data_IF_323807415838
#
_entry.id   IF_323807415838
#
_cell.length_a   1.000
_cell.length_b   1.000
_cell.length_c   1.000
_cell.angle_alpha   90.00
_cell.angle_beta   90.00
_cell.angle_gamma   90.00
#
_symmetry.space_group_name_H-M   'P 1'
#
loop_
_entity.id
_entity.type
_entity.pdbx_description
1 polymer ?
#
# COMPACT_ATOMS: atom_id res chain seq x y z
N UNK A 1 12.79 6.45 21.81
CA UNK A 1 12.35 5.35 21.68
C UNK A 1 11.44 5.07 23.14
N UNK A 2 10.17 5.65 23.32
CA UNK A 2 10.07 4.82 24.37
C UNK A 2 8.27 5.79 24.95
N UNK A 3 7.65 6.90 24.06
CA UNK A 3 6.58 6.91 24.48
C UNK A 3 5.16 6.42 23.49
N UNK A 4 5.08 5.18 22.92
CA UNK A 4 4.33 5.78 21.79
C UNK A 4 3.15 4.58 22.10
N UNK A 5 3.19 3.96 23.64
CA UNK A 5 2.73 2.71 24.09
C UNK A 5 1.86 2.90 24.91
N UNK A 6 1.25 4.38 25.20
CA UNK A 6 0.23 4.13 25.94
C UNK A 6 -1.00 5.16 25.31
N UNK A 7 -1.85 5.28 24.32
CA UNK A 7 -2.68 5.70 23.85
C UNK A 7 -3.16 5.08 23.27
N UNK A 8 -3.40 3.59 23.01
CA UNK A 8 -4.07 2.56 22.70
C UNK A 8 -5.72 2.26 22.60
N UNK A 9 -6.26 2.67 23.50
CA UNK A 9 -7.84 2.38 23.56
C UNK A 9 -8.80 3.26 23.29
N UNK A 10 -8.22 4.49 22.63
CA UNK A 10 -9.33 5.80 22.57
C UNK A 10 -9.52 6.02 21.40
N UNK A 11 -9.47 5.35 19.84
CA UNK A 11 -9.51 5.67 18.87
C UNK A 11 -10.22 4.85 18.13
N UNK A 12 -11.15 3.55 18.61
CA UNK A 12 -11.96 2.91 17.84
C UNK A 12 -13.00 2.17 18.91
N UNK A 13 -13.99 2.64 19.35
CA UNK A 13 -15.03 2.53 20.76
C UNK A 13 -14.90 0.74 20.61
N UNK A 14 -14.79 0.11 21.69
CA UNK A 14 -15.48 -1.53 22.46
C UNK A 14 -16.31 -1.91 22.22
N UNK A 15 -16.54 -3.25 21.98
CA UNK A 15 -18.02 -3.67 21.89
C UNK A 15 -17.42 -4.50 23.16
N UNK A 16 -18.35 -4.62 24.69
CA UNK A 16 -18.67 -5.40 25.17
C UNK A 16 -20.20 -5.69 25.04
N UNK A 17 -20.17 -6.83 24.95
CA UNK A 17 -20.54 -8.16 25.50
C UNK A 17 -20.37 -9.33 25.05
N UNK A 18 -20.65 -10.39 25.65
CA UNK A 18 -21.52 -11.87 25.31
C UNK A 18 -20.33 -12.73 24.72
N UNK A 19 -19.12 -13.65 25.48
CA UNK A 19 -19.62 -14.96 24.87
C UNK A 19 -18.25 -15.54 26.15
N UNK A 20 -18.98 -15.65 26.89
CA UNK A 20 -17.79 -17.08 27.68
C UNK A 20 -18.18 -18.45 27.10
N UNK A 21 -16.70 -18.75 26.62
CA UNK A 21 -16.80 -19.89 26.26
C UNK A 21 -15.27 -21.06 26.13
N UNK A 22 -15.01 -21.89 27.28
CA UNK A 22 -13.72 -22.72 27.75
C UNK A 22 -12.91 -22.94 26.61
N UNK A 23 -11.94 -22.96 26.33
CA UNK A 23 -10.47 -23.85 26.02
C UNK A 23 -9.58 -24.37 26.74
N UNK A 24 -9.18 -25.38 26.81
CA UNK A 24 -8.35 -25.82 28.05
C UNK A 24 -7.19 -25.79 27.42
N UNK A 25 -5.81 -25.46 27.73
CA UNK A 25 -4.22 -25.49 27.20
C UNK A 25 -3.89 -27.12 27.22
N UNK A 26 -3.35 -27.65 26.65
CA UNK A 26 -1.96 -28.85 26.38
C UNK A 26 -0.68 -28.49 26.87
N UNK A 27 -0.37 -28.94 28.05
CA UNK A 27 1.38 -29.82 28.57
C UNK A 27 2.02 -29.48 27.70
N UNK A 28 3.24 -28.78 28.70
CA UNK A 28 4.51 -29.23 28.79
C UNK A 28 4.89 -29.78 27.86
N UNK A 29 6.44 -29.10 27.17
CA UNK A 29 7.85 -30.24 27.01
C UNK A 29 8.99 -28.82 27.15
N UNK A 30 10.00 -29.77 27.92
CA UNK A 30 11.24 -29.11 28.66
C UNK A 30 12.13 -28.75 27.98
N UNK A 31 13.00 -27.84 28.46
CA UNK A 31 14.26 -27.46 28.51
C UNK A 31 15.19 -27.14 29.22
N UNK A 32 16.41 -27.45 29.55
CA UNK A 32 16.45 -27.08 30.76
C UNK A 32 17.48 -26.09 31.40
N UNK A 33 17.38 -25.48 32.66
CA UNK A 33 17.41 -24.06 33.03
C UNK A 33 19.30 -24.34 33.46
N UNK A 34 20.39 -23.58 32.89
CA UNK A 34 21.74 -23.56 33.39
C UNK A 34 21.69 -22.46 34.84
N UNK A 35 22.12 -23.24 35.73
CA UNK A 35 22.60 -23.13 36.71
C UNK A 35 23.64 -22.12 36.94
N UNK A 36 23.34 -20.97 37.98
CA UNK A 36 24.43 -19.99 38.31
C UNK A 36 26.15 -20.21 38.65
N UNK A 37 26.90 -20.63 38.45
CA UNK A 37 28.47 -20.42 39.28
C UNK A 37 28.49 -19.47 40.11
N UNK A 38 29.28 -20.58 41.43
CA UNK A 38 29.62 -19.81 42.65
C UNK A 38 30.28 -19.30 43.11
N UNK A 39 29.96 -18.13 43.78
CA UNK A 39 31.29 -16.81 44.37
C UNK A 39 32.21 -17.79 45.40
N UNK A 40 33.78 -17.49 45.48
CA UNK A 40 34.64 -18.32 46.33
C UNK A 40 34.38 -17.36 47.28
N UNK A 41 34.20 -17.97 48.63
CA UNK A 41 34.94 -17.35 50.33
C UNK A 41 36.06 -17.38 50.53
N UNK A 42 36.47 -16.84 51.52
CA UNK A 42 37.96 -15.90 51.67
C UNK A 42 38.89 -17.01 52.28
N UNK A 43 40.01 -17.46 52.24
CA UNK A 43 41.31 -17.67 52.71
C UNK A 43 42.69 -16.86 53.20
N UNK A 44 43.63 -16.95 54.18
CA UNK A 44 44.15 -16.16 55.54
C UNK A 44 44.63 -15.30 55.53
N UNK A 45 45.23 -15.16 56.90
CA UNK A 45 46.39 -13.95 57.06
C UNK A 45 47.32 -14.75 57.42
N UNK A 46 48.74 -14.79 56.66
CA UNK A 46 49.90 -14.97 57.81
C UNK A 46 50.97 -13.38 58.09
N UNK A 47 51.81 -14.27 58.98
CA UNK A 47 52.55 -13.57 60.21
C UNK A 47 53.44 -12.59 59.21
N UNK A 48 53.51 -11.56 60.45
CA UNK A 48 55.14 -11.02 60.27
C UNK A 48 55.78 -11.24 59.85
N UNK A 49 57.37 -10.74 59.62
CA UNK A 49 58.31 -9.94 59.25
C UNK A 49 59.79 -10.86 59.29
N UNK A 50 60.62 -11.05 58.97
CA UNK A 50 61.78 -9.63 58.99
C UNK A 50 62.52 -9.56 57.57
N UNK A 51 62.54 -7.85 57.81
CA UNK A 51 63.85 -6.96 56.39
C UNK A 51 64.77 -8.14 55.72
N UNK A 52 64.41 -7.57 54.48
CA UNK A 52 66.28 -7.59 53.64
C UNK A 52 65.39 -6.81 52.49
N UNK A 53 66.72 -5.71 52.29
CA UNK A 53 67.20 -5.10 51.01
C UNK A 53 66.06 -4.01 49.68
N UNK A 54 65.91 -3.02 50.04
CA UNK A 54 65.94 -1.95 49.26
C UNK A 54 66.38 -2.62 47.84
N UNK A 55 65.80 -3.33 47.00
CA UNK A 55 65.62 -2.68 44.82
C UNK A 55 64.67 -1.79 45.06
N UNK A 56 65.13 -0.29 44.71
CA UNK A 56 64.28 0.67 43.94
C UNK A 56 64.45 0.17 42.54
N UNK A 57 62.84 -0.13 42.40
CA UNK A 57 62.56 -0.02 40.84
C UNK A 57 62.24 1.63 40.56
N UNK A 58 62.93 1.67 39.12
CA UNK A 58 63.72 3.25 38.58
C UNK A 58 62.60 4.53 38.73
N UNK A 59 62.77 5.50 39.69
CA UNK A 59 61.68 6.12 39.83
C UNK A 59 60.79 6.44 38.14
N UNK A 60 61.18 6.27 36.99
CA UNK A 60 61.48 7.22 35.75
C UNK A 60 60.15 6.00 35.28
N UNK A 61 59.79 4.30 36.12
CA UNK A 61 58.74 4.00 35.01
C UNK A 61 57.65 3.89 35.88
N UNK A 62 57.45 4.76 36.78
CA UNK A 62 55.95 5.29 37.39
C UNK A 62 55.42 6.24 37.11
N UNK A 63 56.10 7.34 36.72
CA UNK A 63 56.07 8.03 36.08
C UNK A 63 55.42 8.67 34.52
N UNK A 64 55.93 7.51 33.81
CA UNK A 64 55.33 7.09 32.31
C UNK A 64 54.42 7.10 32.18
N UNK A 65 53.61 5.84 32.88
CA UNK A 65 52.24 5.73 32.89
C UNK A 65 51.50 6.45 32.63
N UNK A 66 50.82 7.16 34.08
CA UNK A 66 49.81 8.64 33.45
C UNK A 66 50.30 9.84 32.31
N UNK A 67 51.32 9.75 31.95
CA UNK A 67 51.83 10.33 30.77
C UNK A 67 51.17 9.72 29.41
N UNK A 68 51.76 8.42 29.71
CA UNK A 68 51.30 7.57 28.03
C UNK A 68 49.33 7.27 28.29
N UNK A 69 48.86 7.17 28.94
CA UNK A 69 47.60 7.19 29.41
C UNK A 69 46.86 8.52 28.78
N UNK A 70 47.47 9.44 29.78
CA UNK A 70 46.42 10.85 29.20
C UNK A 70 47.03 11.21 27.66
N UNK A 71 48.12 10.60 27.16
CA UNK A 71 48.25 11.32 25.69
C UNK A 71 47.11 9.98 24.64
N UNK A 72 46.96 8.60 25.05
CA UNK A 72 45.98 7.98 24.35
C UNK A 72 44.76 8.46 24.65
N UNK A 73 44.38 8.67 26.20
CA UNK A 73 42.90 9.65 26.30
C UNK A 73 42.78 10.82 24.98
N UNK A 74 43.96 11.73 25.05
CA UNK A 74 43.79 12.91 24.53
C UNK A 74 44.09 12.83 22.87
N UNK A 75 44.26 11.21 22.64
CA UNK A 75 43.97 10.78 20.82
C UNK A 75 42.66 10.11 20.65
N UNK A 76 42.40 9.79 21.35
CA UNK A 76 41.21 9.06 21.38
C UNK A 76 39.77 9.92 21.18
N UNK A 77 39.97 11.18 22.45
CA UNK A 77 39.43 12.26 22.50
C UNK A 77 39.71 13.30 20.80
N UNK A 78 40.80 13.32 20.39
CA UNK A 78 40.88 13.45 19.12
C UNK A 78 39.92 12.91 18.16
N UNK A 79 39.99 11.77 18.10
CA UNK A 79 39.32 10.69 17.05
C UNK A 79 38.33 10.49 17.48
N UNK A 80 37.82 10.80 18.50
CA UNK A 80 36.07 11.12 19.44
C UNK A 80 35.62 12.38 18.27
N UNK A 81 36.37 13.40 18.65
CA UNK A 81 36.00 14.66 18.27
C UNK A 81 35.89 14.58 16.76
N UNK A 82 37.04 14.29 16.02
CA UNK A 82 36.74 13.50 14.32
C UNK A 82 35.69 13.40 14.00
N UNK A 83 35.57 12.33 14.55
CA UNK A 83 34.07 11.20 14.36
C UNK A 83 32.99 12.04 14.59
N UNK A 84 32.68 13.00 15.65
CA UNK A 84 31.33 13.61 15.87
C UNK A 84 31.12 14.33 14.66
N UNK A 85 32.41 15.36 14.37
CA UNK A 85 32.08 16.16 13.57
C UNK A 85 31.68 15.69 12.06
N UNK A 86 32.10 14.41 11.97
CA UNK A 86 31.71 13.67 10.56
C UNK A 86 30.46 13.55 10.77
N UNK A 87 30.12 13.41 12.05
CA UNK A 87 28.53 13.01 12.21
C UNK A 87 27.23 14.05 11.83
N UNK A 88 27.98 14.99 12.62
CA UNK A 88 27.29 16.49 12.71
C UNK A 88 27.30 17.01 11.41
N UNK A 89 28.44 16.42 10.62
CA UNK A 89 28.70 16.89 8.83
C UNK A 89 26.86 15.97 8.19
N UNK A 90 27.49 14.71 8.22
CA UNK A 90 26.10 14.11 7.76
C UNK A 90 24.98 14.36 7.92
N UNK A 91 24.53 14.59 9.16
CA UNK A 91 23.31 15.14 9.87
C UNK A 91 22.74 16.08 9.40
N UNK A 92 23.45 17.39 8.98
CA UNK A 92 23.27 18.75 8.25
C UNK A 92 22.99 18.26 6.49
N UNK A 93 24.06 17.35 5.73
CA UNK A 93 23.86 16.93 4.70
C UNK A 93 22.13 16.49 4.60
N UNK A 94 21.95 15.42 5.38
CA UNK A 94 20.53 14.52 5.46
C UNK A 94 19.82 15.65 5.45
N UNK A 95 19.52 16.61 6.74
CA UNK A 95 18.70 17.64 7.07
C UNK A 95 18.60 18.49 5.92
N UNK A 96 19.20 18.92 5.06
CA UNK A 96 19.20 19.48 4.21
C UNK A 96 18.06 18.34 2.54
N UNK A 97 18.78 17.33 2.97
CA UNK A 97 18.53 16.49 1.62
C UNK A 97 16.68 16.15 2.04
N UNK A 98 16.52 16.17 3.66
CA UNK A 98 14.93 15.61 3.84
C UNK A 98 14.49 16.62 3.48
N UNK A 99 14.68 18.27 3.79
CA UNK A 99 13.94 19.27 3.95
C UNK A 99 13.48 19.80 2.25
N UNK A 100 14.70 19.49 1.31
CA UNK A 100 14.49 19.54 0.19
C UNK A 100 13.30 18.34 -0.75
N UNK A 101 13.58 17.35 -0.11
CA UNK A 101 12.71 15.93 -0.57
C UNK A 101 11.04 15.89 -0.52
N UNK A 102 9.74 15.86 -1.08
CA UNK A 102 8.69 16.28 -1.00
C UNK A 102 8.34 15.00 -0.72
N UNK A 103 7.72 14.36 0.80
CA UNK A 103 7.03 12.84 1.09
C UNK A 103 5.88 13.02 0.93
N UNK A 104 5.53 12.14 0.06
CA UNK A 104 4.00 11.58 -0.31
C UNK A 104 3.54 10.69 -0.37
N UNK A 105 1.96 10.55 0.30
CA UNK A 105 1.83 9.10 1.16
C UNK A 105 0.72 9.22 0.17
N UNK A 106 0.36 7.97 -0.21
CA UNK A 106 -0.98 7.24 -0.88
C UNK A 106 -2.09 6.75 0.15
N UNK A 107 -2.38 7.55 0.38
CA UNK A 107 -4.26 6.59 1.26
C UNK A 107 -4.90 6.04 0.50
N UNK A 108 -5.49 5.52 0.66
CA UNK A 108 -7.36 4.82 0.10
C UNK A 108 -7.53 3.41 0.44
N UNK A 109 -8.68 3.09 0.29
CA UNK A 109 -9.17 1.70 0.43
C UNK A 109 -8.68 0.39 -0.23
N UNK A 110 -8.58 -0.47 -0.34
CA UNK A 110 -8.08 -1.98 -1.26
C UNK A 110 -8.19 -2.07 -2.12
N UNK A 111 -7.45 -1.90 -3.12
CA UNK A 111 -7.76 -2.31 -4.84
C UNK A 111 -8.37 -0.75 -4.96
N UNK A 112 -7.54 0.26 -4.82
CA UNK A 112 -8.31 1.79 -5.17
C UNK A 112 -7.47 1.72 -6.37
N UNK A 113 -6.30 1.41 -6.44
CA UNK A 113 -5.32 2.00 -7.66
C UNK A 113 -4.05 2.36 -6.69
N UNK A 114 -3.41 2.80 -5.31
CA UNK A 114 -2.45 3.17 -4.66
C UNK A 114 -1.22 2.86 -5.63
N UNK A 115 -0.95 0.93 -5.55
CA UNK A 115 0.49 0.66 -6.00
C UNK A 115 0.43 0.74 -7.49
N UNK A 116 -0.52 1.21 -8.25
CA UNK A 116 -0.74 1.49 -9.64
C UNK A 116 -0.08 2.70 -9.49
N UNK A 117 -0.52 3.31 -9.11
CA UNK A 117 0.31 5.09 -9.27
C UNK A 117 2.01 4.97 -8.64
N UNK A 118 2.11 3.95 -8.17
CA UNK A 118 3.60 4.21 -7.41
C UNK A 118 4.33 3.08 -8.84
N UNK A 119 3.50 2.53 -9.42
CA UNK A 119 4.04 1.14 -10.78
C UNK A 119 4.37 2.87 -11.47
N UNK A 120 3.33 3.84 -11.96
CA UNK A 120 3.41 4.39 -12.78
C UNK A 120 4.68 5.49 -12.57
N UNK A 121 5.07 5.75 -11.50
CA UNK A 121 6.29 6.48 -10.97
C UNK A 121 7.31 6.10 -11.21
N UNK A 122 7.67 4.92 -11.41
CA UNK A 122 8.81 4.08 -11.58
C UNK A 122 8.67 3.85 -12.95
N UNK A 123 7.94 3.88 -14.19
CA UNK A 123 7.82 3.76 -15.45
C UNK A 123 8.32 5.08 -15.74
N UNK A 124 8.11 6.24 -15.52
CA UNK A 124 7.79 7.53 -16.06
C UNK A 124 9.48 8.38 -15.16
N UNK A 125 9.87 8.41 -14.24
CA UNK A 125 10.87 8.64 -13.56
C UNK A 125 12.26 7.62 -12.84
N UNK A 126 11.69 6.04 -13.02
CA UNK A 126 12.96 5.42 -12.27
C UNK A 126 13.20 4.19 -13.18
N UNK A 127 13.81 4.41 -14.51
CA UNK A 127 13.65 3.43 -15.80
C UNK A 127 12.94 2.23 -15.97
N UNK A 128 11.47 2.43 -15.60
CA UNK A 128 10.66 1.03 -15.19
C UNK A 128 11.41 0.35 -14.57
N UNK A 129 10.91 -0.84 -15.50
CA UNK A 129 10.76 -2.18 -14.50
C UNK A 129 11.78 -2.96 -15.69
N UNK A 130 13.10 -3.63 -14.58
CA UNK A 130 13.75 -4.54 -15.45
C UNK A 130 13.70 -6.13 -15.74
N UNK A 131 14.48 -6.73 -16.67
CA UNK A 131 13.81 -7.74 -17.37
C UNK A 131 14.07 -8.59 -16.08
N UNK A 132 14.89 -9.22 -15.34
CA UNK A 132 14.35 -9.87 -14.08
C UNK A 132 13.42 -9.70 -13.65
N UNK A 133 12.92 -8.58 -12.73
CA UNK A 133 11.40 -8.21 -12.17
C UNK A 133 10.43 -8.43 -13.09
N UNK A 134 10.66 -8.26 -14.74
CA UNK A 134 9.66 -8.89 -15.27
C UNK A 134 9.10 -10.11 -15.51
N UNK A 135 10.59 -11.04 -15.71
CA UNK A 135 10.87 -12.27 -15.16
C UNK A 135 9.93 -12.70 -13.87
N UNK A 136 10.30 -12.55 -12.82
CA UNK A 136 9.42 -12.98 -11.65
C UNK A 136 7.73 -12.32 -11.49
N UNK A 137 7.32 -11.37 -12.37
CA UNK A 137 6.35 -10.87 -12.54
C UNK A 137 5.33 -12.06 -13.26
N UNK A 138 5.77 -12.28 -14.48
CA UNK A 138 5.37 -13.52 -14.99
C UNK A 138 4.42 -14.70 -14.21
N UNK A 139 4.90 -14.69 -12.92
CA UNK A 139 4.38 -16.06 -11.69
C UNK A 139 3.10 -15.26 -11.81
N UNK A 140 3.09 -13.70 -11.54
CA UNK A 140 2.43 -13.31 -10.14
C UNK A 140 0.82 -13.19 -11.59
N UNK A 141 1.23 -12.57 -12.74
CA UNK A 141 0.08 -12.38 -14.01
C UNK A 141 -0.60 -13.88 -13.88
N UNK A 142 0.14 -15.17 -14.37
CA UNK A 142 -0.24 -16.62 -14.49
C UNK A 142 -1.22 -17.00 -13.21
N UNK A 143 -0.78 -16.14 -12.02
CA UNK A 143 -1.60 -16.55 -11.11
C UNK A 143 -3.00 -15.78 -10.91
N UNK A 144 -2.90 -14.14 -11.54
CA UNK A 144 -4.21 -13.68 -11.71
C UNK A 144 -4.74 -14.18 -12.86
N UNK A 145 -4.86 -14.61 -13.57
CA UNK A 145 -5.26 -15.51 -14.53
C UNK A 145 -6.19 -16.73 -13.88
N UNK A 146 -5.37 -17.46 -13.51
CA UNK A 146 -5.74 -18.44 -12.39
C UNK A 146 -6.78 -18.42 -11.36
N UNK A 147 -6.76 -17.27 -10.61
CA UNK A 147 -7.44 -16.73 -9.34
C UNK A 147 -8.81 -15.90 -10.04
N UNK A 148 -8.53 -15.69 -11.29
CA UNK A 148 -9.79 -14.81 -12.24
C UNK A 148 -10.83 -16.00 -12.62
N UNK A 149 -10.12 -17.07 -13.79
CA UNK A 149 -11.00 -18.08 -13.25
C UNK A 149 -11.64 -18.86 -13.01
N UNK A 150 -10.88 -19.13 -11.69
CA UNK A 150 -11.49 -20.21 -10.61
C UNK A 150 -12.61 -19.24 -10.11
N UNK A 151 -12.29 -17.90 -9.82
CA UNK A 151 -13.85 -16.92 -9.14
C UNK A 151 -14.54 -17.40 -9.81
N UNK A 152 -14.49 -17.25 -11.17
CA UNK A 152 -15.68 -17.34 -12.09
C UNK A 152 -16.31 -18.53 -11.93
N UNK A 153 -15.67 -19.41 -12.86
CA UNK A 153 -16.51 -20.81 -12.24
C UNK A 153 -16.83 -21.44 -11.35
N UNK A 154 -16.48 -20.66 -10.07
CA UNK A 154 -16.65 -21.12 -8.29
C UNK A 154 -18.28 -20.19 -8.37
N UNK A 155 -18.23 -19.11 -8.87
CA UNK A 155 -19.19 -18.26 -8.75
C UNK A 155 -20.76 -18.68 -9.42
N UNK A 156 -20.67 -18.98 -10.71
CA UNK A 156 -21.50 -19.68 -11.40
C UNK A 156 -22.46 -20.25 -10.83
N UNK A 157 -22.26 -21.36 -9.95
CA UNK A 157 -23.27 -21.92 -8.63
C UNK A 157 -23.81 -21.76 -7.58
N UNK A 158 -23.18 -20.12 -7.28
CA UNK A 158 -23.32 -19.84 -5.59
C UNK A 158 -24.09 -18.35 -6.36
N UNK A 159 -24.05 -18.17 -7.20
CA UNK A 159 -24.79 -16.78 -7.66
C UNK A 159 -26.10 -16.87 -7.39
N UNK A 160 -27.06 -16.05 -7.64
CA UNK A 160 -28.34 -16.25 -7.54
C UNK A 160 -29.44 -14.92 -8.49
N UNK A 161 -30.13 -15.92 -9.57
CA UNK A 161 -30.00 -16.88 -9.86
C UNK A 161 -28.67 -17.89 -10.55
N UNK A 162 -28.53 -18.81 -10.32
CA UNK A 162 -27.47 -19.43 -11.06
C UNK A 162 -27.31 -19.46 -12.50
N UNK A 163 -26.00 -19.70 -12.79
CA UNK A 163 -25.82 -19.53 -14.27
C UNK A 163 -25.01 -20.62 -14.75
N UNK A 164 -25.49 -21.12 -15.49
CA UNK A 164 -25.10 -23.02 -16.18
C UNK A 164 -24.47 -22.26 -17.52
N UNK A 165 -23.64 -23.74 -17.37
CA UNK A 165 -22.51 -23.46 -18.89
C UNK A 165 -23.28 -23.27 -20.12
N UNK A 166 -22.84 -22.13 -21.14
CA UNK A 166 -23.58 -22.60 -22.05
C UNK A 166 -23.44 -23.79 -22.91
N UNK A 167 -22.19 -24.48 -22.94
CA UNK A 167 -21.92 -25.28 -23.82
C UNK A 167 -21.83 -26.50 -22.60
N UNK A 168 -22.54 -27.68 -22.66
CA UNK A 168 -22.46 -28.84 -21.66
C UNK A 168 -20.99 -29.69 -21.53
N UNK A 169 -20.55 -29.66 -22.91
CA UNK A 169 -19.10 -30.24 -23.20
C UNK A 169 -17.92 -29.36 -22.71
N UNK A 170 -17.82 -28.50 -22.21
CA UNK A 170 -16.77 -27.88 -20.77
C UNK A 170 -17.29 -27.96 -19.62
N UNK A 171 -18.12 -28.87 -19.19
CA UNK A 171 -18.09 -29.45 -17.77
C UNK A 171 -16.87 -29.85 -16.95
N UNK A 172 -16.19 -30.47 -17.25
CA UNK A 172 -14.95 -31.24 -17.36
C UNK A 172 -13.72 -30.28 -17.26
N UNK A 173 -14.25 -29.44 -18.09
CA UNK A 173 -12.74 -28.28 -17.86
C UNK A 173 -13.64 -27.63 -16.83
N UNK A 174 -14.41 -27.19 -16.65
CA UNK A 174 -15.10 -26.67 -15.12
C UNK A 174 -14.80 -27.05 -14.02
N UNK A 175 -14.71 -28.26 -13.82
CA UNK A 175 -14.54 -29.59 -12.82
C UNK A 175 -12.99 -29.04 -12.68
N UNK A 176 -12.45 -29.59 -13.86
CA UNK A 176 -10.58 -28.94 -13.85
C UNK A 176 -10.57 -28.25 -13.19
N UNK A 177 -10.71 -26.97 -13.56
CA UNK A 177 -10.41 -25.47 -13.41
C UNK A 177 -11.06 -25.74 -11.53
N UNK A 178 -11.83 -25.93 -10.84
CA UNK A 178 -12.57 -26.48 -9.61
C UNK A 178 -11.82 -26.90 -8.78
N UNK A 179 -11.13 -28.35 -9.46
CA UNK A 179 -9.97 -28.76 -8.66
C UNK A 179 -9.00 -28.19 -8.24
N UNK A 180 -8.28 -27.28 -9.11
CA UNK A 180 -6.84 -26.93 -8.83
C UNK A 180 -7.25 -25.66 -8.29
N UNK A 181 -8.66 -24.68 -7.68
CA UNK A 181 -8.88 -23.95 -6.97
C UNK A 181 -8.23 -24.12 -5.61
N UNK A 182 -7.93 -25.03 -4.53
CA UNK A 182 -7.19 -25.10 -3.53
C UNK A 182 -5.45 -25.56 -3.55
N UNK A 183 -5.29 -25.42 -4.85
CA UNK A 183 -3.81 -25.54 -4.97
C UNK A 183 -3.02 -24.32 -4.79
N UNK A 184 -1.76 -23.90 -4.00
CA UNK A 184 -1.14 -22.81 -3.99
C UNK A 184 -0.14 -22.53 -5.01
N UNK A 185 1.10 -23.78 -4.53
CA UNK A 185 1.90 -24.26 -5.86
C UNK A 185 1.64 -24.64 -6.67
N UNK A 186 0.88 -24.12 -7.87
CA UNK A 186 0.18 -24.30 -8.73
C UNK A 186 1.61 -24.54 -10.42
N UNK A 187 1.72 -25.72 -11.18
CA UNK A 187 2.25 -25.39 -12.42
C UNK A 187 1.14 -24.83 -13.27
N UNK A 188 1.81 -23.91 -14.03
CA UNK A 188 1.10 -23.32 -15.04
C UNK A 188 1.21 -24.42 -16.38
N UNK A 189 0.70 -25.30 -16.84
CA UNK A 189 1.19 -26.30 -18.01
C UNK A 189 0.07 -25.71 -18.94
N UNK A 190 0.20 -26.06 -19.82
CA UNK A 190 -0.87 -25.89 -21.70
C UNK A 190 -1.96 -26.13 -21.71
N UNK A 191 -2.44 -27.29 -20.84
CA UNK A 191 -3.79 -27.88 -20.50
C UNK A 191 -4.69 -27.17 -19.28
N UNK A 192 -4.27 -26.57 -18.61
CA UNK A 192 -4.19 -25.31 -18.00
C UNK A 192 -5.02 -24.06 -19.01
N UNK A 193 -4.01 -23.47 -19.60
CA UNK A 193 -4.19 -22.16 -20.53
C UNK A 193 -5.52 -22.84 -21.58
N UNK A 194 -5.20 -24.10 -21.93
CA UNK A 194 -6.51 -24.47 -23.04
C UNK A 194 -7.78 -24.71 -22.24
N UNK A 195 -8.02 -25.26 -21.29
CA UNK A 195 -9.42 -24.99 -20.32
C UNK A 195 -9.95 -23.70 -20.09
N UNK A 196 -8.49 -22.82 -19.49
CA UNK A 196 -9.19 -21.26 -19.46
C UNK A 196 -9.90 -20.59 -20.83
N UNK A 197 -8.97 -21.22 -21.87
CA UNK A 197 -9.55 -20.28 -22.98
C UNK A 197 -10.99 -21.18 -24.02
N UNK A 198 -11.05 -22.20 -23.61
CA UNK A 198 -12.46 -22.53 -23.46
C UNK A 198 -13.76 -22.38 -22.76
N UNK A 199 -13.16 -22.07 -21.53
CA UNK A 199 -14.23 -21.82 -20.72
C UNK A 199 -14.37 -20.19 -20.62
N UNK A 200 -13.58 -19.41 -20.75
CA UNK A 200 -13.60 -17.98 -21.29
C UNK A 200 -14.52 -17.83 -22.51
N UNK A 201 -14.33 -18.47 -23.21
CA UNK A 201 -15.00 -18.29 -24.61
C UNK A 201 -16.67 -19.04 -24.09
N UNK A 202 -17.18 -19.51 -23.21
CA UNK A 202 -18.33 -20.19 -23.27
C UNK A 202 -19.07 -18.58 -22.86
N UNK A 203 -20.55 -18.86 -23.29
CA UNK A 203 -21.13 -17.59 -23.14
C UNK A 203 -21.86 -17.20 -21.46
N UNK A 204 -22.12 -18.66 -20.47
CA UNK A 204 -22.26 -19.28 -19.80
C UNK A 204 -21.09 -18.38 -18.76
N UNK A 205 -20.10 -18.47 -18.75
CA UNK A 205 -18.81 -17.75 -18.37
C UNK A 205 -18.69 -16.39 -17.93
N UNK A 206 -19.26 -15.98 -19.81
CA UNK A 206 -19.39 -13.75 -20.08
C UNK A 206 -20.45 -14.05 -18.93
N UNK A 207 -21.24 -14.33 -19.03
CA UNK A 207 -22.77 -14.07 -18.40
C UNK A 207 -22.53 -14.36 -17.24
N UNK A 208 -21.71 -14.93 -16.25
CA UNK A 208 -21.45 -14.72 -14.67
C UNK A 208 -20.38 -13.96 -14.56
N UNK A 209 -19.44 -13.62 -15.54
CA UNK A 209 -18.46 -12.29 -15.49
C UNK A 209 -18.99 -10.92 -14.97
N UNK A 210 -20.05 -11.13 -16.04
CA UNK A 210 -20.94 -9.70 -16.44
C UNK A 210 -21.94 -9.37 -14.82
N UNK A 211 -22.12 -10.12 -14.01
CA UNK A 211 -22.19 -10.41 -12.54
C UNK A 211 -21.59 -10.29 -11.31
N UNK A 212 -19.95 -9.95 -11.84
CA UNK A 212 -18.95 -10.11 -11.32
C UNK A 212 -19.01 -9.02 -9.85
N UNK A 213 -19.97 -8.27 -9.72
CA UNK A 213 -20.18 -7.40 -8.51
C UNK A 213 -20.86 -7.64 -7.66
N UNK A 214 -21.86 -8.74 -7.49
CA UNK A 214 -21.95 -10.25 -7.12
C UNK A 214 -21.48 -11.02 -5.96
N UNK A 215 -20.14 -10.97 -6.26
CA UNK A 215 -18.51 -12.09 -5.61
C UNK A 215 -17.20 -11.07 -5.81
N UNK A 216 -16.46 -11.64 -5.25
CA UNK A 216 -15.26 -11.07 -5.00
C UNK A 216 -14.11 -11.03 -6.23
N UNK A 217 -14.30 -10.85 -7.59
CA UNK A 217 -13.55 -10.69 -8.88
C UNK A 217 -12.47 -9.81 -8.81
N UNK A 218 -11.20 -9.92 -8.89
CA UNK A 218 -9.76 -9.11 -9.64
C UNK A 218 -10.21 -8.11 -10.60
N UNK A 219 -9.94 -6.80 -10.73
CA UNK A 219 -10.33 -5.90 -12.11
C UNK A 219 -9.68 -6.59 -13.15
N UNK A 220 -8.09 -7.12 -13.05
CA UNK A 220 -7.81 -6.95 -14.07
C UNK A 220 -8.04 -8.75 -15.09
N UNK A 221 -8.99 -9.68 -14.50
CA UNK A 221 -9.41 -10.36 -14.88
C UNK A 221 -10.30 -10.70 -16.63
N UNK A 222 -10.84 -9.71 -16.99
CA UNK A 222 -10.72 -9.30 -18.22
C UNK A 222 -9.56 -9.14 -19.27
N UNK A 223 -8.86 -8.30 -18.99
CA UNK A 223 -8.03 -8.43 -19.57
C UNK A 223 -6.46 -9.01 -19.69
N UNK A 224 -6.43 -10.31 -18.62
CA UNK A 224 -5.61 -11.29 -18.80
C UNK A 224 -6.21 -12.24 -19.32
N UNK A 225 -7.78 -12.61 -18.99
CA UNK A 225 -8.19 -13.71 -19.53
C UNK A 225 -8.04 -13.30 -21.52
N UNK A 226 -8.68 -12.38 -21.69
CA UNK A 226 -9.16 -12.18 -23.31
C UNK A 226 -7.34 -12.26 -24.14
N UNK A 227 -5.84 -12.14 -22.82
CA UNK A 227 -5.17 -12.39 -23.46
C UNK A 227 -3.90 -13.79 -23.13
N UNK A 228 -5.08 -14.40 -23.26
CA UNK A 228 -4.37 -15.90 -22.57
C UNK A 228 -3.33 -16.20 -23.23
N UNK A 229 -3.67 -16.58 -24.85
CA UNK A 229 -2.67 -16.40 -25.99
C UNK A 229 -1.29 -16.35 -25.86
N UNK A 230 -1.49 -14.91 -25.20
CA UNK A 230 -0.04 -14.33 -25.26
C UNK A 230 0.48 -14.91 -23.76
N UNK A 231 -0.02 -15.21 -22.42
CA UNK A 231 0.64 -15.09 -21.20
C UNK A 231 0.96 -16.74 -21.29
N UNK A 232 0.12 -17.78 -22.06
CA UNK A 232 0.79 -19.31 -21.91
C UNK A 232 1.72 -19.45 -23.05
N UNK A 233 2.49 -18.79 -23.50
CA UNK A 233 3.63 -18.94 -24.23
C UNK A 233 4.67 -18.81 -23.41
N UNK A 234 5.65 -19.57 -23.77
CA UNK A 234 7.10 -20.36 -22.95
C UNK A 234 8.01 -19.17 -22.36
N UNK A 235 8.29 -18.32 -23.85
CA UNK A 235 9.12 -16.72 -23.78
C UNK A 235 8.30 -15.80 -23.50
N UNK A 236 6.70 -15.63 -22.91
CA UNK A 236 5.95 -14.76 -22.76
C UNK A 236 6.78 -13.93 -21.85
N UNK A 237 6.69 -12.93 -22.20
CA UNK A 237 7.77 -11.59 -21.42
C UNK A 237 6.83 -10.36 -21.08
N UNK A 238 6.47 -9.95 -20.10
CA UNK A 238 5.56 -8.79 -19.65
C UNK A 238 5.80 -7.19 -20.05
N UNK A 239 4.30 -7.11 -20.50
CA UNK A 239 4.43 -5.61 -21.12
C UNK A 239 4.46 -4.75 -19.99
N UNK A 240 5.04 -3.44 -19.67
CA UNK A 240 4.31 -2.65 -19.10
C UNK A 240 3.20 -2.29 -18.60
N UNK A 241 2.01 -2.72 -19.17
CA UNK A 241 0.72 -2.83 -19.04
C UNK A 241 0.33 -4.01 -18.61
N UNK A 242 0.86 -5.00 -18.79
CA UNK A 242 0.94 -6.28 -17.96
C UNK A 242 0.95 -6.35 -16.38
N UNK A 243 2.31 -5.32 -16.32
CA UNK A 243 2.83 -4.90 -14.74
C UNK A 243 1.57 -4.03 -14.30
N UNK A 244 1.22 -3.03 -14.79
CA UNK A 244 0.50 -2.26 -14.63
C UNK A 244 -0.92 -3.03 -13.90
N UNK A 245 -1.28 -3.63 -14.83
CA UNK A 245 -2.74 -4.33 -14.29
C UNK A 245 -2.57 -5.94 -13.51
N UNK A 246 -1.22 -5.97 -13.29
CA UNK A 246 -1.02 -7.05 -12.13
C UNK A 246 -1.28 -6.81 -10.86
N UNK A 247 -1.65 -7.77 -10.37
CA UNK A 247 -2.65 -7.42 -9.17
C UNK A 247 -1.97 -8.82 -7.90
N UNK A 248 -1.27 -7.92 -7.02
CA UNK A 248 -0.55 -8.36 -6.08
C UNK A 248 -0.59 -7.61 -4.85
N UNK A 249 -1.08 -8.01 -3.69
CA UNK A 249 -1.59 -7.95 -2.21
C UNK A 249 -0.71 -6.92 -1.58
N UNK A 250 -0.64 -5.69 -1.23
CA UNK A 250 0.34 -5.08 -0.92
C UNK A 250 0.09 -5.21 1.00
N UNK A 251 1.05 -5.88 1.36
CA UNK A 251 1.39 -5.82 2.95
C UNK A 251 2.32 -5.31 3.37
N UNK A 252 1.78 -3.86 4.06
CA UNK A 252 3.16 -2.92 4.88
C UNK A 252 3.27 -1.71 4.18
N UNK A 253 4.39 -1.55 4.27
CA UNK A 253 4.80 0.06 3.67
C UNK A 253 6.16 -0.34 2.22
N UNK A 254 5.24 0.46 1.43
CA UNK A 254 6.43 0.67 0.60
C UNK A 254 7.28 1.85 0.07
N UNK A 255 8.38 2.08 0.00
CA UNK A 255 9.03 3.24 -0.31
C UNK A 255 9.67 3.52 -1.74
N UNK A 256 9.13 4.47 -2.59
CA UNK A 256 9.97 4.74 -3.96
C UNK A 256 10.36 5.86 -3.58
N UNK A 257 11.73 6.14 -4.52
CA UNK A 257 12.21 7.58 -4.39
C UNK A 257 12.55 7.50 -5.94
N UNK A 258 12.39 9.04 -6.32
CA UNK A 258 12.44 8.99 -7.09
C UNK A 258 12.80 11.06 -7.46
N UNK A 259 13.40 11.50 -8.85
CA UNK A 259 13.51 12.43 -8.87
C UNK A 259 12.62 12.95 -9.89
N UNK A 260 12.06 14.35 -10.11
CA UNK A 260 12.01 15.26 -11.29
C UNK A 260 12.10 16.49 -11.44
N UNK A 261 13.01 16.94 -12.26
CA UNK A 261 13.22 18.54 -12.56
C UNK A 261 14.08 19.33 -11.23
N UNK A 262 14.97 17.92 -10.76
CA UNK A 262 16.13 18.16 -9.71
C UNK A 262 15.24 17.96 -8.56
N UNK A 263 14.17 18.15 -8.46
CA UNK A 263 13.31 17.86 -7.05
C UNK A 263 12.78 16.20 -6.80
N UNK A 264 13.02 16.06 -5.61
CA UNK A 264 13.39 15.00 -4.61
C UNK A 264 12.04 14.70 -4.30
N UNK A 265 11.42 13.53 -4.61
CA UNK A 265 10.27 13.19 -4.13
C UNK A 265 10.50 11.55 -3.27
N UNK A 266 9.52 11.34 -2.83
CA UNK A 266 9.70 9.94 -1.65
C UNK A 266 8.02 9.78 -1.16
N UNK A 267 7.75 8.86 -1.98
CA UNK A 267 6.62 8.25 -2.24
C UNK A 267 6.73 6.90 -1.55
N UNK A 268 5.07 6.97 -0.65
CA UNK A 268 4.93 5.52 0.49
C UNK A 268 3.71 5.25 0.23
N UNK A 269 3.55 4.03 0.04
CA UNK A 269 2.02 2.73 -0.77
C UNK A 269 2.23 2.19 0.21
N UNK A 270 1.08 1.94 1.18
CA UNK A 270 0.35 2.23 2.32
C UNK A 270 -0.65 0.91 1.98
N UNK A 271 -0.49 -0.40 2.76
CA UNK A 271 -2.09 -1.37 2.53
C UNK A 271 -2.77 -0.42 2.69
N UNK A 272 -4.11 -1.13 1.92
CA UNK A 272 -5.65 -0.30 1.61
C UNK A 272 -6.46 -1.08 2.93
N UNK A 273 -6.46 -2.25 2.84
CA UNK A 273 -7.09 -3.28 3.33
C UNK A 273 -7.42 -3.19 5.02
N UNK A 274 -8.59 -3.19 5.54
CA UNK A 274 -9.04 -2.81 7.34
C UNK A 274 -7.93 -3.70 7.88
N UNK A 275 -7.58 -4.14 8.11
CA UNK A 275 -5.99 -5.38 8.78
C UNK A 275 -5.14 -4.27 9.06
N UNK A 276 -4.82 -3.51 7.57
CA UNK A 276 -2.94 -2.63 7.45
C UNK A 276 -3.39 -1.40 7.54
N UNK A 277 -4.41 -0.78 7.95
CA UNK A 277 -4.55 0.85 8.47
C UNK A 277 -4.13 1.28 9.45
N UNK A 278 -4.06 0.56 10.34
CA UNK A 278 -3.22 0.62 12.22
C UNK A 278 -1.68 1.01 11.28
N UNK A 279 -1.15 0.80 10.40
CA UNK A 279 0.01 0.70 10.04
C UNK A 279 0.55 2.31 10.09
N UNK A 280 -0.77 2.94 8.93
CA UNK A 280 -0.62 4.03 8.86
C UNK A 280 0.26 5.38 9.27
N UNK A 281 -0.04 5.12 10.43
CA UNK A 281 0.24 5.98 11.60
C UNK A 281 2.40 6.11 11.67
N UNK A 282 2.54 5.37 11.15
CA UNK A 282 4.31 5.09 11.37
C UNK A 282 4.50 6.05 9.85
N UNK A 283 3.73 6.27 9.26
CA UNK A 283 4.42 7.14 7.76
C UNK A 283 3.46 8.78 7.87
N UNK A 284 2.93 9.37 9.09
CA UNK A 284 2.04 10.62 8.96
C UNK A 284 3.33 11.00 9.51
N UNK A 285 4.82 11.20 9.46
CA UNK A 285 6.07 12.09 10.30
C UNK A 285 5.90 12.74 8.86
N UNK A 286 6.20 14.42 8.78
CA UNK A 286 6.70 15.12 7.81
C UNK A 286 5.83 14.51 6.59
N UNK A 287 4.87 14.48 5.99
CA UNK A 287 4.55 14.40 5.14
C UNK A 287 4.10 15.75 4.31
N UNK A 288 4.65 15.68 3.08
CA UNK A 288 4.37 17.02 2.27
C UNK A 288 2.49 17.30 2.07
N UNK A 289 2.56 16.16 1.01
CA UNK A 289 1.02 15.95 0.80
C UNK A 289 -0.13 14.41 0.61
N UNK A 290 -0.80 14.30 0.89
CA UNK A 290 -1.76 13.13 0.78
C UNK A 290 -1.78 12.83 -0.43
N UNK A 291 -2.09 11.26 -1.15
CA UNK A 291 -2.33 11.39 -2.50
C UNK A 291 -3.28 10.34 -1.66
N UNK A 292 -5.00 11.02 -2.10
CA UNK A 292 -6.32 9.96 -1.54
C UNK A 292 -7.03 9.09 -2.83
N UNK A 293 -6.41 8.11 -3.49
CA UNK A 293 -6.79 7.21 -4.31
C UNK A 293 -8.24 6.41 -3.72
N UNK A 294 -9.29 7.16 -4.49
CA UNK A 294 -10.74 6.37 -4.91
C UNK A 294 -11.03 5.25 -6.26
N UNK A 295 -11.70 4.50 -5.88
CA UNK A 295 -12.03 3.42 -6.81
C UNK A 295 -13.15 3.90 -7.40
N UNK A 296 -13.73 4.93 -8.25
CA UNK A 296 -15.13 5.28 -8.69
C UNK A 296 -15.73 4.34 -9.19
N UNK A 297 -15.19 3.48 -9.96
CA UNK A 297 -16.18 2.12 -10.89
C UNK A 297 -16.47 1.28 -9.77
N UNK A 298 -16.41 1.41 -8.25
CA UNK A 298 -16.21 0.01 -7.09
C UNK A 298 -18.00 0.73 -6.68
N UNK A 299 -19.20 1.15 -7.38
CA UNK A 299 -20.22 2.05 -6.45
C UNK A 299 -21.04 1.14 -6.39
N UNK A 300 -20.80 -0.18 -7.24
CA UNK A 300 -21.74 -1.14 -7.41
C UNK A 300 -21.52 -2.07 -6.50
N UNK A 301 -20.12 -2.20 -6.00
CA UNK A 301 -19.61 -3.73 -5.26
C UNK A 301 -19.04 -3.57 -3.56
N UNK A 302 -18.98 -4.43 -3.07
CA UNK A 302 -18.99 -4.52 -1.56
C UNK A 302 -17.67 -4.92 -1.34
N UNK A 303 -16.77 -4.75 0.04
CA UNK A 303 -15.49 -4.69 0.21
C UNK A 303 -15.51 -6.53 0.41
N UNK A 304 -14.21 -6.69 0.59
CA UNK A 304 -13.77 -8.45 0.60
C UNK A 304 -13.84 -8.71 2.32
N UNK A 305 -13.48 -7.58 2.95
CA UNK A 305 -13.10 -7.79 4.42
C UNK A 305 -14.63 -8.41 4.92
N UNK A 306 -16.00 -7.83 4.77
CA UNK A 306 -17.04 -8.52 5.37
C UNK A 306 -17.56 -8.86 4.32
N UNK A 307 -17.94 -8.63 2.82
CA UNK A 307 -18.93 -9.02 1.92
C UNK A 307 -20.39 -8.31 2.03
N UNK A 308 -20.68 -6.79 2.47
CA UNK A 308 -21.51 -6.08 2.63
C UNK A 308 -21.66 -4.44 2.56
N UNK A 309 -20.46 -4.41 3.08
CA UNK A 309 -20.49 -2.83 2.98
C UNK A 309 -19.73 -2.33 1.39
N UNK A 310 -20.65 -1.17 1.15
CA UNK A 310 -20.42 -0.82 -0.37
C UNK A 310 -19.01 -0.64 -0.60
N UNK A 311 -17.75 -0.27 -1.60
CA UNK A 311 -16.63 -0.28 -1.40
C UNK A 311 -16.41 1.45 -1.57
N UNK A 312 -17.68 2.25 -2.27
CA UNK A 312 -17.08 3.34 -2.69
C UNK A 312 -18.02 4.46 -0.93
N UNK A 313 -18.82 3.80 -0.68
CA UNK A 313 -19.04 4.15 0.67
C UNK A 313 -17.65 4.34 1.83
N UNK A 314 -17.43 2.70 1.82
CA UNK A 314 -16.31 2.57 2.74
C UNK A 314 -15.24 3.70 2.11
N UNK A 315 -14.93 4.07 1.38
CA UNK A 315 -13.89 4.81 0.63
C UNK A 315 -14.34 6.64 0.82
N UNK A 316 -15.76 6.49 1.03
CA UNK A 316 -16.25 8.06 1.74
C UNK A 316 -15.71 8.21 3.03
N UNK A 317 -15.99 7.18 4.10
CA UNK A 317 -15.99 7.00 5.39
C UNK A 317 -14.29 7.22 5.86
N UNK A 318 -13.83 6.77 4.97
CA UNK A 318 -12.07 6.59 5.14
C UNK A 318 -11.80 7.83 4.94
N UNK A 319 -12.15 8.32 3.80
CA UNK A 319 -11.75 10.10 3.45
C UNK A 319 -11.86 11.23 4.55
N UNK A 320 -13.09 10.79 5.61
CA UNK A 320 -13.95 11.58 6.07
C UNK A 320 -12.86 11.07 7.38
N UNK A 321 -12.22 10.33 7.59
CA UNK A 321 -12.07 9.67 9.26
C UNK A 321 -10.41 10.57 8.75
N UNK A 322 -9.56 10.14 7.51
CA UNK A 322 -8.38 11.14 7.15
C UNK A 322 -8.39 12.53 7.38
N UNK A 323 -9.72 13.27 6.78
CA UNK A 323 -10.10 14.60 6.52
C UNK A 323 -9.82 15.30 7.88
N UNK A 324 -10.72 14.82 8.72
CA UNK A 324 -10.49 15.07 10.20
C UNK A 324 -9.73 14.27 11.21
N UNK A 325 -8.59 13.77 10.43
CA UNK A 325 -7.66 13.44 11.63
C UNK A 325 -6.76 14.41 12.09
N UNK A 326 -6.49 14.09 13.52
CA UNK A 326 -5.61 15.32 14.64
C UNK A 326 -4.73 15.67 14.07
N UNK A 327 -3.81 14.54 13.18
CA UNK A 327 -2.25 14.47 12.73
C UNK A 327 -2.32 14.96 11.51
N UNK A 328 -3.34 15.43 11.08
CA UNK A 328 -3.49 15.84 9.41
C UNK A 328 -4.34 16.86 8.81
N UNK A 329 -4.65 17.43 10.03
CA UNK A 329 -5.22 18.98 10.09
C UNK A 329 -5.11 20.11 9.30
N UNK A 330 -3.42 20.28 8.81
CA UNK A 330 -2.62 20.99 8.48
C UNK A 330 -2.25 20.52 6.90
N UNK A 331 -2.45 19.10 6.35
CA UNK A 331 -1.99 18.29 5.34
C UNK A 331 -3.24 18.16 4.10
N UNK A 332 -2.71 19.01 3.21
CA UNK A 332 -4.06 19.22 2.25
C UNK A 332 -3.74 17.50 1.19
N UNK A 333 -4.89 17.05 0.88
CA UNK A 333 -5.02 16.53 0.23
C UNK A 333 -5.45 16.40 -1.31
N UNK A 334 -4.97 15.73 -1.93
CA UNK A 334 -4.84 15.53 -3.51
C UNK A 334 -5.62 14.31 -3.92
N UNK A 335 -6.66 14.53 -4.17
CA UNK A 335 -8.04 13.50 -4.01
C UNK A 335 -8.22 12.83 -5.77
N UNK A 336 -7.39 11.31 -6.30
CA UNK A 336 -7.68 11.27 -7.27
C UNK A 336 -8.51 10.16 -7.07
N UNK A 337 -9.48 10.67 -8.01
CA UNK A 337 -10.46 9.80 -8.59
C UNK A 337 -10.30 8.82 -9.97
N UNK A 338 -9.95 7.72 -9.20
CA UNK A 338 -9.28 6.78 -10.22
C UNK A 338 -10.35 5.76 -10.61
N UNK A 339 -10.29 4.73 -11.72
CA UNK A 339 -10.86 4.24 -12.84
C UNK A 339 -11.94 4.59 -13.29
N UNK A 340 -11.82 6.12 -13.79
CA UNK A 340 -11.96 6.24 -14.73
C UNK A 340 -12.90 5.65 -16.06
N UNK A 341 -11.85 5.17 -16.44
CA UNK A 341 -11.91 3.79 -17.82
C UNK A 341 -13.54 2.93 -17.70
N UNK A 342 -13.48 2.45 -16.44
CA UNK A 342 -14.08 1.44 -15.92
C UNK A 342 -15.53 1.73 -15.47
N UNK A 343 -15.24 3.20 -14.68
CA UNK A 343 -16.65 4.41 -14.53
C UNK A 343 -17.16 4.43 -15.64
N UNK A 344 -16.42 4.75 -16.74
CA UNK A 344 -17.23 5.12 -18.25
C UNK A 344 -17.76 3.75 -18.67
N UNK A 345 -17.33 2.64 -18.44
CA UNK A 345 -17.61 1.62 -19.14
C UNK A 345 -19.05 1.09 -18.48
N UNK A 346 -19.03 1.18 -17.36
CA UNK A 346 -19.77 0.71 -16.35
C UNK A 346 -21.34 1.34 -16.35
N UNK A 347 -21.05 2.85 -16.55
CA UNK A 347 -22.18 3.68 -16.61
C UNK A 347 -22.76 3.73 -17.80
N UNK A 348 -22.04 3.38 -19.09
CA UNK A 348 -22.72 3.59 -20.44
C UNK A 348 -23.11 1.92 -20.70
N UNK A 349 -22.71 1.14 -20.55
CA UNK A 349 -23.56 -0.38 -20.09
C UNK A 349 -24.95 -0.24 -19.68
N UNK A 350 -25.04 0.74 -18.73
CA UNK A 350 -26.47 0.76 -18.12
C UNK A 350 -27.08 -0.17 -17.56
N UNK A 351 -26.17 -1.66 -17.15
CA UNK A 351 -26.71 -2.61 -16.25
C UNK A 351 -26.63 -2.20 -14.92
N UNK A 352 -25.98 -1.89 -14.40
CA UNK A 352 -26.22 -1.08 -12.82
C UNK A 352 -25.87 -0.09 -12.63
N UNK A 353 -27.18 0.97 -12.67
CA UNK A 353 -27.24 2.26 -12.21
C UNK A 353 -26.61 2.66 -10.96
N UNK A 354 -26.21 4.08 -11.29
CA UNK A 354 -25.82 4.88 -9.91
C UNK A 354 -26.73 4.61 -8.62
N UNK A 355 -28.17 5.13 -9.40
CA UNK A 355 -29.07 5.20 -8.20
C UNK A 355 -29.83 4.50 -7.31
N UNK A 356 -29.67 3.40 -7.62
CA UNK A 356 -29.74 1.99 -7.23
C UNK A 356 -28.90 1.91 -5.94
N UNK A 357 -27.85 2.45 -5.89
CA UNK A 357 -26.58 1.80 -4.38
C UNK A 357 -26.78 3.71 -3.95
N UNK A 358 -26.67 4.68 -4.54
CA UNK A 358 -26.71 6.30 -4.14
C UNK A 358 -27.98 6.78 -4.47
N UNK A 359 -28.90 6.61 -3.76
CA UNK A 359 -29.89 7.48 -4.78
C UNK A 359 -30.49 8.57 -5.05
N UNK A 360 -29.41 9.29 -4.14
CA UNK A 360 -29.05 11.06 -4.42
C UNK A 360 -28.83 11.00 -5.52
N UNK A 361 -28.02 10.23 -6.43
CA UNK A 361 -27.91 10.59 -7.61
C UNK A 361 -29.08 10.80 -8.86
N UNK A 362 -29.78 10.34 -8.44
CA UNK A 362 -31.02 10.54 -9.21
C UNK A 362 -31.62 12.38 -9.48
N UNK A 363 -31.21 12.85 -8.58
CA UNK A 363 -31.64 14.11 -8.87
C UNK A 363 -30.31 14.70 -8.85
N UNK A 364 -28.77 14.45 -9.05
CA UNK A 364 -27.78 15.55 -9.19
C UNK A 364 -27.64 15.79 -10.66
N UNK A 365 -27.27 17.00 -10.49
CA UNK A 365 -27.04 18.11 -12.07
C UNK A 365 -25.70 18.41 -11.67
N UNK A 366 -25.10 18.15 -13.06
CA UNK A 366 -24.04 18.26 -13.06
C UNK A 366 -23.78 20.10 -12.93
N UNK A 367 -22.37 20.64 -12.01
CA UNK A 367 -22.09 22.16 -12.03
C UNK A 367 -22.21 23.24 -13.14
N UNK A 368 -22.69 23.69 -13.35
CA UNK A 368 -22.03 25.00 -14.75
C UNK A 368 -20.91 24.79 -14.68
N UNK A 369 -19.76 25.47 -13.90
CA UNK A 369 -18.57 25.26 -13.75
C UNK A 369 -17.92 24.65 -14.05
N UNK A 370 -18.45 22.82 -13.95
CA UNK A 370 -17.44 21.59 -14.56
C UNK A 370 -17.35 21.36 -16.02
N UNK A 371 -15.90 21.19 -16.13
CA UNK A 371 -15.16 21.24 -17.65
C UNK A 371 -15.45 19.11 -17.94
N UNK A 372 -16.21 19.22 -18.83
CA UNK A 372 -16.01 18.01 -19.11
C UNK A 372 -15.05 17.92 -20.34
N UNK A 373 -14.39 16.45 -20.16
CA UNK A 373 -13.73 16.14 -21.29
C UNK A 373 -13.82 16.22 -22.63
N UNK A 374 -13.29 16.30 -23.95
CA UNK A 374 -13.59 16.86 -24.89
C UNK A 374 -13.87 15.35 -25.78
N UNK A 375 -15.71 15.27 -26.22
CA UNK A 375 -16.28 14.32 -26.50
C UNK A 375 -16.40 13.23 -25.65
N UNK A 376 -16.84 13.62 -23.91
CA UNK A 376 -16.95 12.65 -23.20
C UNK A 376 -18.53 12.69 -23.27
N UNK A 377 -19.23 11.34 -23.02
CA UNK A 377 -20.53 11.08 -22.93
C UNK A 377 -21.24 11.48 -21.86
N UNK A 378 -22.05 12.95 -21.98
CA UNK A 378 -22.64 13.96 -20.45
C UNK A 378 -23.30 12.37 -19.67
N UNK A 379 -23.52 11.33 -19.85
CA UNK A 379 -23.81 10.13 -18.68
C UNK A 379 -22.69 10.12 -17.73
N UNK A 380 -21.39 9.96 -18.38
CA UNK A 380 -20.12 9.99 -17.44
C UNK A 380 -19.73 10.78 -17.09
N UNK A 381 -20.08 12.12 -17.87
CA UNK A 381 -19.82 13.10 -16.87
C UNK A 381 -20.34 13.21 -15.80
N UNK A 382 -21.82 13.11 -15.70
CA UNK A 382 -22.54 13.04 -14.71
C UNK A 382 -22.15 12.53 -13.20
N UNK A 383 -21.95 11.39 -13.85
CA UNK A 383 -21.34 10.03 -12.82
C UNK A 383 -19.94 10.45 -11.98
N UNK A 384 -19.06 11.29 -12.81
CA UNK A 384 -17.75 11.44 -12.31
C UNK A 384 -17.49 12.27 -11.41
N UNK A 385 -18.71 13.16 -11.92
CA UNK A 385 -18.67 14.73 -11.20
C UNK A 385 -19.60 14.65 -10.07
N UNK A 386 -20.88 13.41 -9.91
CA UNK A 386 -21.37 13.23 -8.34
C UNK A 386 -20.59 12.69 -7.55
N UNK A 387 -20.14 11.68 -8.15
CA UNK A 387 -18.75 10.93 -7.34
C UNK A 387 -17.89 12.18 -6.45
N UNK A 388 -17.18 12.68 -7.17
CA UNK A 388 -16.23 13.99 -7.13
C UNK A 388 -17.35 14.21 -5.95
N UNK A 389 -18.57 14.74 -5.96
CA UNK A 389 -19.11 16.11 -5.18
C UNK A 389 -19.46 15.17 -3.67
N UNK A 390 -19.45 13.86 -3.91
CA UNK A 390 -19.45 13.14 -2.43
C UNK A 390 -17.98 13.63 -1.54
N UNK A 391 -17.22 13.51 -2.50
CA UNK A 391 -16.10 14.06 -1.42
C UNK A 391 -15.71 14.93 -1.17
N UNK A 392 -16.02 16.12 -2.06
CA UNK A 392 -15.82 17.59 -2.11
C UNK A 392 -16.88 18.17 -1.06
N UNK A 393 -18.34 17.59 -0.38
CA UNK A 393 -19.08 17.98 0.70
C UNK A 393 -18.43 17.23 1.86
N UNK A 394 -17.33 16.36 2.23
CA UNK A 394 -16.71 16.30 3.37
C UNK A 394 -15.95 17.00 3.40
N UNK A 395 -14.78 17.57 2.32
CA UNK A 395 -14.19 18.50 2.75
C UNK A 395 -14.44 19.77 3.19
N UNK A 396 -15.61 20.47 2.26
CA UNK A 396 -15.98 21.79 2.82
C UNK A 396 -16.95 21.67 4.23
N UNK A 397 -17.40 20.88 5.06
CA UNK A 397 -17.71 20.26 5.81
C UNK A 397 -17.22 21.23 6.98
N UNK A 398 -16.16 21.00 6.98
CA UNK A 398 -15.02 21.07 8.22
C UNK A 398 -14.49 22.42 7.65
N UNK A 399 -14.63 23.78 7.15
CA UNK A 399 -14.07 24.68 6.86
C UNK A 399 -13.51 25.90 7.66
N UNK A 400 -12.48 25.09 8.75
CA UNK A 400 -11.29 25.49 9.00
C UNK A 400 -10.08 26.77 8.32
N UNK A 401 -10.22 26.50 6.39
CA UNK A 401 -9.23 27.01 5.96
C UNK A 401 -7.71 26.59 5.98
N UNK A 402 -7.37 25.78 6.76
CA UNK A 402 -5.94 24.56 6.99
C UNK A 402 -5.71 24.42 5.96
N UNK A 403 -6.00 23.50 5.27
CA UNK A 403 -5.58 22.59 4.64
C UNK A 403 -7.00 21.91 3.24
N UNK A 404 -6.23 22.13 2.52
CA UNK A 404 -7.38 21.90 1.11
C UNK A 404 -7.73 20.46 0.50
N UNK A 405 -8.83 20.30 -0.59
CA UNK A 405 -8.93 19.23 -0.81
C UNK A 405 -8.79 19.40 -2.80
N UNK A 406 -7.66 18.57 -3.25
CA UNK A 406 -7.52 18.90 -4.90
C UNK A 406 -8.09 17.49 -5.58
N UNK A 407 -9.09 17.72 -6.41
CA UNK A 407 -9.48 16.17 -7.05
C UNK A 407 -9.19 16.44 -8.31
N UNK A 408 -8.97 14.96 -8.89
CA UNK A 408 -8.38 14.91 -10.31
C UNK A 408 -8.79 13.49 -10.55
N UNK A 409 -9.57 13.70 -11.82
CA UNK A 409 -10.28 12.07 -12.36
C UNK A 409 -8.98 11.63 -13.16
N UNK A 410 -8.60 10.24 -12.54
CA UNK A 410 -7.63 9.63 -13.21
C UNK A 410 -7.77 7.81 -13.76
N UNK A 411 -6.89 7.80 -14.41
CA UNK A 411 -6.85 6.49 -14.85
C UNK A 411 -5.40 5.60 -14.75
N UNK A 412 -5.42 4.91 -13.19
CA UNK A 412 -3.79 4.78 -12.85
C UNK A 412 -2.82 3.79 -14.02
N UNK A 413 -3.86 3.45 -15.20
CA UNK A 413 -3.16 2.26 -15.95
C UNK A 413 -3.13 2.96 -17.20
N UNK A 414 -3.25 3.77 -17.09
CA UNK A 414 -3.30 5.09 -18.54
C UNK A 414 -2.10 5.83 -17.53
N UNK A 415 -0.20 5.62 -18.65
CA UNK A 415 0.44 6.47 -18.53
C UNK A 415 0.76 7.69 -18.54
N UNK A 416 -0.22 8.26 -19.71
CA UNK A 416 -0.23 9.46 -20.14
C UNK A 416 -1.07 10.48 -19.85
N UNK A 417 -1.88 9.72 -18.87
CA UNK A 417 -3.41 10.97 -18.00
C UNK A 417 -2.12 10.61 -16.50
N UNK A 418 -1.71 9.56 -16.06
CA UNK A 418 -0.97 10.05 -14.88
C UNK A 418 0.56 10.87 -14.82
N UNK A 419 1.14 10.87 -16.34
CA UNK A 419 2.14 11.99 -16.55
C UNK A 419 1.60 13.51 -16.45
N UNK A 420 -0.06 13.47 -16.97
CA UNK A 420 -0.85 14.88 -16.71
C UNK A 420 -1.46 15.42 -15.33
N UNK A 421 -1.51 14.41 -14.87
CA UNK A 421 -2.00 15.02 -13.30
C UNK A 421 -1.18 14.94 -12.44
N UNK A 422 0.19 14.17 -12.39
CA UNK A 422 0.91 14.31 -11.68
C UNK A 422 2.07 15.78 -11.94
N UNK A 423 2.09 16.32 -13.16
CA UNK A 423 2.18 17.57 -13.45
C UNK A 423 1.54 18.40 -12.61
N UNK A 424 0.37 18.84 -12.86
CA UNK A 424 -0.33 19.33 -12.12
C UNK A 424 -0.24 19.60 -10.45
N UNK A 425 -0.62 18.51 -10.08
CA UNK A 425 -0.10 18.09 -9.09
C UNK A 425 1.23 18.78 -8.52
N UNK A 426 2.29 18.27 -9.23
CA UNK A 426 3.45 19.36 -8.59
C UNK A 426 3.75 20.65 -7.97
N UNK A 427 3.12 21.22 -8.89
CA UNK A 427 2.48 22.70 -8.63
C UNK A 427 2.07 23.13 -7.63
N UNK A 428 1.01 22.38 -7.22
CA UNK A 428 -0.13 22.04 -6.07
C UNK A 428 1.64 21.90 -4.64
N UNK A 429 1.64 20.71 -4.99
CA UNK A 429 3.05 20.11 -3.82
C UNK A 429 3.82 20.99 -3.88
N UNK A 430 4.42 22.04 -4.58
CA UNK A 430 5.62 22.65 -4.41
C UNK A 430 5.18 23.87 -3.25
N UNK A 431 3.67 24.46 -3.96
CA UNK A 431 3.50 25.63 -3.05
C UNK A 431 3.07 25.31 -2.00
N UNK A 432 2.59 24.09 -1.18
CA UNK A 432 2.30 23.44 0.02
C UNK A 432 3.87 23.28 0.85
N UNK A 433 4.53 22.46 0.28
CA UNK A 433 6.12 23.01 0.80
C UNK A 433 6.35 23.82 0.80
N UNK A 434 6.54 25.17 0.40
CA UNK A 434 7.44 26.39 0.32
C UNK A 434 6.18 27.06 1.86
N UNK A 435 4.64 27.32 1.77
CA UNK A 435 4.00 26.89 3.07
C UNK A 435 4.60 26.40 3.96
N UNK A 436 4.49 25.04 4.06
CA UNK A 436 4.89 24.59 5.42
C UNK A 436 6.38 24.85 6.22
N UNK A 437 7.35 25.66 5.36
CA UNK A 437 8.51 26.32 5.96
C UNK A 437 8.42 27.81 5.58
N UNK A 438 7.09 28.81 5.96
CA UNK A 438 7.13 29.70 6.09
C UNK A 438 7.90 30.70 4.88
N UNK A 439 7.63 30.13 3.97
CA UNK A 439 8.71 30.89 2.47
C UNK A 439 7.76 31.37 2.15
N UNK A 440 6.69 31.44 2.07
CA UNK A 440 5.38 31.96 1.33
C UNK A 440 4.71 33.41 1.94
#
# INVERSE_FOLDING_TARGET
MGLCYSLRPLLFGDPEDGARAAAEAPAEDARPRQTPAPAPAPAPAPARSPAAQTRAAPKKERRRRPEQQRAEEREAEREARKVSRSIDRMLREHRRDLQQTHRLLLLGAGESGKSTIVKQMRILHVNGFNPEEKKQKILDIRKNVKDAIVTIVSAMSTIIPPVPLANPENQFRSDYIKSIAPITDFEYSQEFFDHVKKLWDDEGVKACFERSNEYQLIDCAQYFLERIDSVSLVDYTPTDQDLLRCRVLTSGIFETRFQVDKVNFHMFDVGGQRDERRKWIQCFNDVTAIIYVAACSSYNMVIREDNNTNRLRESLDLFESIWNNRWLRTISIILFLNKQDMLAEKVLAGKSKIEDYFPEYANYTVPEDATPDAGEDPKVTRAKFFIRDLFLRISTATGDGKHYCYPHFTCAVDTENIRRVFNDCRDIIQRMHLKQYELL
#
